data_IF_284255912114
#
_entry.id   IF_284255912114
#
_cell.length_a   1.000
_cell.length_b   1.000
_cell.length_c   1.000
_cell.angle_alpha   90.00
_cell.angle_beta   90.00
_cell.angle_gamma   90.00
#
_symmetry.space_group_name_H-M   'P 1'
#
loop_
_entity.id
_entity.type
_entity.pdbx_description
1 polymer ?
#
# COMPACT_ATOMS: atom_id res chain seq x y z
N UNK A 1 18.12 -0.64 5.19
CA UNK A 1 16.49 -1.54 5.61
C UNK A 1 17.66 -2.95 5.58
N UNK A 2 17.88 -3.84 6.81
CA UNK A 2 18.47 -5.42 6.61
C UNK A 2 17.60 -6.10 5.82
N UNK A 3 18.10 -7.51 5.68
CA UNK A 3 17.16 -8.58 5.60
C UNK A 3 16.01 -8.96 6.61
N UNK A 4 16.11 -8.37 7.92
CA UNK A 4 15.04 -8.52 8.92
C UNK A 4 14.01 -7.97 8.20
N UNK A 5 13.91 -6.47 8.40
CA UNK A 5 13.45 -5.43 7.84
C UNK A 5 12.64 -6.01 6.42
N UNK A 6 12.96 -6.55 5.72
CA UNK A 6 12.45 -6.77 4.52
C UNK A 6 11.72 -8.25 4.69
N UNK A 7 12.18 -9.10 5.40
CA UNK A 7 11.00 -10.51 6.00
C UNK A 7 10.31 -9.72 6.64
N UNK A 8 10.21 -8.89 7.79
CA UNK A 8 8.86 -7.88 8.49
C UNK A 8 7.95 -7.29 7.20
N UNK A 9 8.67 -7.01 6.60
CA UNK A 9 7.35 -6.34 5.22
C UNK A 9 6.82 -7.47 4.54
N UNK A 10 7.47 -8.46 4.17
CA UNK A 10 6.88 -9.27 3.45
C UNK A 10 5.95 -10.20 4.21
N UNK A 11 6.27 -10.22 5.88
CA UNK A 11 5.09 -10.95 6.72
C UNK A 11 3.81 -10.13 6.65
N UNK A 12 4.05 -8.39 6.98
CA UNK A 12 2.94 -7.57 6.88
C UNK A 12 2.28 -7.13 5.71
N UNK A 13 3.12 -7.39 4.10
CA UNK A 13 1.84 -7.57 2.83
C UNK A 13 1.12 -8.89 3.10
N UNK A 14 1.74 -9.63 3.52
CA UNK A 14 -0.19 -10.88 3.45
C UNK A 14 -0.27 -10.58 4.58
N UNK A 15 -0.33 -10.69 5.67
CA UNK A 15 -1.26 -10.29 6.46
C UNK A 15 -0.56 -9.10 7.50
N UNK A 16 -1.38 -7.91 7.56
CA UNK A 16 -0.95 -6.35 8.45
C UNK A 16 -1.54 -7.37 9.96
N UNK A 17 -2.52 -7.75 9.64
CA UNK A 17 -3.14 -7.55 11.40
C UNK A 17 -2.46 -8.98 11.81
N UNK A 18 -1.77 -9.90 11.21
CA UNK A 18 -0.83 -10.58 12.12
C UNK A 18 -0.55 -10.12 13.30
N UNK A 19 -0.18 -11.11 14.28
CA UNK A 19 0.22 -10.54 15.62
C UNK A 19 2.10 -10.38 15.60
N UNK A 20 2.37 -9.24 16.08
CA UNK A 20 3.92 -8.94 16.33
C UNK A 20 4.69 -10.23 17.09
N UNK A 21 3.99 -10.60 18.16
CA UNK A 21 4.95 -12.30 18.73
C UNK A 21 4.88 -13.37 16.97
N UNK A 22 3.75 -13.70 16.28
CA UNK A 22 3.81 -14.29 15.63
C UNK A 22 5.26 -13.92 14.04
N UNK A 23 5.00 -12.90 13.97
CA UNK A 23 5.82 -12.37 12.94
C UNK A 23 7.44 -12.08 13.69
N UNK A 24 7.77 -12.07 14.86
CA UNK A 24 8.71 -12.05 15.26
C UNK A 24 8.84 -13.50 15.76
N UNK A 25 8.37 -14.21 15.71
CA UNK A 25 8.64 -15.76 15.62
C UNK A 25 9.37 -16.56 14.28
N UNK A 26 8.71 -15.98 13.63
CA UNK A 26 9.15 -16.10 11.87
C UNK A 26 10.53 -15.50 11.54
N UNK A 27 10.36 -14.41 11.96
CA UNK A 27 11.80 -13.27 11.88
C UNK A 27 13.32 -13.73 12.37
N UNK A 28 12.66 -14.75 13.62
CA UNK A 28 13.78 -14.68 14.57
C UNK A 28 14.29 -13.48 15.50
N UNK A 29 13.23 -12.54 16.11
CA UNK A 29 13.27 -11.91 16.55
C UNK A 29 12.24 -12.08 18.30
N UNK A 30 13.01 -11.29 19.50
CA UNK A 30 12.41 -10.78 20.41
C UNK A 30 10.96 -9.81 19.89
N UNK A 31 9.65 -10.12 20.72
CA UNK A 31 8.40 -9.17 19.96
C UNK A 31 8.66 -7.76 20.42
N UNK A 32 9.94 -7.28 21.20
CA UNK A 32 10.02 -5.79 21.42
C UNK A 32 11.05 -5.40 20.60
N UNK A 33 11.93 -6.20 20.24
CA UNK A 33 13.06 -5.89 19.10
C UNK A 33 12.24 -5.92 17.20
N UNK A 34 11.19 -6.93 17.33
CA UNK A 34 10.30 -6.49 16.04
C UNK A 34 9.53 -5.08 15.86
N UNK A 35 8.47 -4.93 16.99
CA UNK A 35 8.06 -3.53 17.13
C UNK A 35 8.95 -2.49 17.18
N UNK A 36 9.81 -2.65 17.17
CA UNK A 36 10.78 -1.15 17.22
C UNK A 36 10.79 -0.82 15.79
N UNK A 37 11.72 -2.16 14.94
CA UNK A 37 11.87 -2.45 13.67
C UNK A 37 10.20 -1.97 13.10
N UNK A 38 9.00 -2.07 13.19
CA UNK A 38 8.07 -1.86 12.85
C UNK A 38 7.88 -0.41 12.84
N UNK A 39 8.01 0.04 13.46
CA UNK A 39 8.05 1.29 14.09
C UNK A 39 9.13 2.43 13.45
N UNK A 40 10.34 1.88 13.30
CA UNK A 40 11.28 2.27 12.54
C UNK A 40 10.86 2.69 10.61
N UNK A 41 10.23 0.79 10.50
CA UNK A 41 9.87 1.25 9.37
C UNK A 41 8.75 2.22 8.48
N UNK A 42 7.53 1.83 9.57
CA UNK A 42 6.97 3.65 9.39
C UNK A 42 7.18 5.07 9.22
N UNK A 43 8.00 5.45 10.93
CA UNK A 43 8.49 6.02 10.25
C UNK A 43 9.39 6.72 9.45
N UNK A 44 9.72 5.76 8.53
CA UNK A 44 10.85 6.33 7.85
C UNK A 44 10.32 6.25 6.41
N UNK A 45 8.73 5.53 6.30
CA UNK A 45 7.93 5.73 5.09
C UNK A 45 8.39 4.06 4.34
N UNK A 46 8.97 3.42 4.59
CA UNK A 46 8.66 2.10 4.36
C UNK A 46 7.56 1.70 3.90
N UNK A 47 7.02 1.85 5.67
CA UNK A 47 5.36 1.63 5.73
C UNK A 47 4.45 2.62 5.24
N UNK A 48 3.62 2.96 4.11
CA UNK A 48 3.26 3.92 4.36
C UNK A 48 1.84 4.27 5.08
N UNK A 49 0.90 3.19 5.25
CA UNK A 49 -0.34 2.79 5.38
C UNK A 49 -0.43 1.36 5.21
N UNK A 50 -1.48 0.86 6.23
CA UNK A 50 -2.09 -0.41 6.27
C UNK A 50 -3.59 -0.09 5.68
N UNK A 51 -3.90 -1.07 5.20
CA UNK A 51 -5.34 -1.53 3.97
C UNK A 51 -6.02 -2.72 4.26
N UNK A 52 -7.28 -2.32 3.94
CA UNK A 52 -8.13 -3.68 3.87
C UNK A 52 -8.44 -3.73 2.07
N UNK A 53 -7.71 -5.38 1.80
CA UNK A 53 -8.30 -5.52 0.12
C UNK A 53 -9.64 -6.33 0.29
N UNK A 54 -10.28 -5.70 -0.40
CA UNK A 54 -11.76 -5.74 -0.38
C UNK A 54 -11.67 -6.99 -1.90
N UNK A 55 -13.30 -7.33 -1.70
CA UNK A 55 -13.73 -7.92 -2.60
C UNK A 55 -14.35 -7.05 -3.63
N UNK A 56 -14.24 -6.15 -4.66
CA UNK A 56 -14.84 -5.53 -5.92
C UNK A 56 -15.97 -5.70 -6.27
N UNK A 57 -16.21 -6.95 -6.63
CA UNK A 57 -16.98 -7.52 -6.84
C UNK A 57 -18.57 -8.01 -6.43
N UNK A 58 -17.73 -8.39 -4.93
CA UNK A 58 -18.94 -8.24 -3.40
C UNK A 58 -19.33 -6.90 -3.31
N UNK A 59 -18.91 -5.77 -3.41
CA UNK A 59 -19.28 -4.58 -3.38
C UNK A 59 -20.01 -3.71 -4.58
N UNK A 60 -20.36 -4.71 -5.39
CA UNK A 60 -21.16 -4.07 -6.82
C UNK A 60 -20.23 -3.54 -7.66
N UNK A 61 -19.26 -3.51 -7.14
CA UNK A 61 -18.04 -3.27 -8.80
C UNK A 61 -17.74 -4.76 -9.65
N UNK A 62 -18.40 -4.73 -11.05
CA UNK A 62 -18.27 -6.31 -11.86
C UNK A 62 -17.77 -5.88 -12.58
N UNK A 63 -17.31 -4.73 -13.05
CA UNK A 63 -16.05 -4.36 -14.16
C UNK A 63 -14.98 -3.64 -13.57
N UNK A 64 -13.59 -4.03 -14.35
CA UNK A 64 -12.79 -3.17 -13.78
C UNK A 64 -11.87 -2.66 -15.73
N UNK A 65 -11.52 -1.74 -15.96
CA UNK A 65 -11.18 -1.31 -17.24
C UNK A 65 -9.71 -0.70 -16.78
N UNK A 66 -8.84 -0.83 -17.90
CA UNK A 66 -7.48 0.02 -17.48
C UNK A 66 -7.61 0.76 -18.72
N UNK A 67 -7.94 2.05 -18.50
CA UNK A 67 -7.90 3.06 -19.84
C UNK A 67 -7.30 3.88 -20.00
N UNK A 68 -6.07 4.03 -21.34
CA UNK A 68 -5.13 4.39 -21.34
C UNK A 68 -5.36 6.07 -22.46
N UNK A 69 -5.39 7.10 -21.75
CA UNK A 69 -5.76 8.25 -22.29
C UNK A 69 -4.41 9.01 -22.48
N UNK A 70 -4.64 9.57 -23.32
CA UNK A 70 -3.64 10.34 -24.75
C UNK A 70 -4.35 11.83 -24.66
N UNK A 71 -3.47 12.63 -23.88
CA UNK A 71 -3.89 14.29 -23.92
C UNK A 71 -3.21 14.78 -25.27
N UNK A 72 -4.36 15.96 -25.14
CA UNK A 72 -3.55 16.66 -26.84
C UNK A 72 -2.91 17.67 -26.62
N UNK A 73 -2.79 18.22 -25.34
CA UNK A 73 -1.37 19.22 -24.96
C UNK A 73 -0.15 18.60 -24.12
N UNK A 74 0.47 18.55 -24.22
CA UNK A 74 1.47 18.31 -23.21
C UNK A 74 1.99 19.47 -21.58
N UNK A 75 1.20 20.55 -21.62
CA UNK A 75 1.48 21.74 -20.87
C UNK A 75 1.23 21.26 -19.60
N UNK A 76 1.89 21.67 -18.70
CA UNK A 76 1.93 20.86 -17.29
C UNK A 76 0.54 21.28 -16.49
N UNK A 77 -0.36 22.26 -16.87
CA UNK A 77 -1.06 23.47 -16.29
C UNK A 77 -2.36 22.01 -16.38
N UNK A 78 -2.72 21.64 -17.88
CA UNK A 78 -3.85 20.80 -18.32
C UNK A 78 -3.32 19.22 -18.00
N UNK A 79 -1.81 18.94 -17.88
CA UNK A 79 -1.85 17.86 -17.35
C UNK A 79 -2.15 17.64 -15.30
N UNK A 80 -2.00 18.43 -14.88
CA UNK A 80 -2.63 18.65 -13.31
C UNK A 80 -4.11 18.84 -12.68
N UNK A 81 -4.51 19.81 -14.15
CA UNK A 81 -6.00 19.92 -14.09
C UNK A 81 -6.84 18.34 -14.57
N UNK A 82 -6.18 17.71 -15.79
CA UNK A 82 -6.73 16.51 -16.03
C UNK A 82 -6.61 15.32 -14.59
N UNK A 83 -5.43 15.14 -13.83
CA UNK A 83 -5.22 14.78 -12.97
C UNK A 83 -6.16 14.71 -11.60
N UNK A 84 -6.58 16.23 -11.54
CA UNK A 84 -6.86 16.79 -10.35
C UNK A 84 -8.46 16.35 -10.49
N UNK A 85 -9.16 16.18 -11.85
CA UNK A 85 -10.22 15.64 -11.86
C UNK A 85 -10.90 14.31 -12.20
N UNK A 86 -9.97 13.45 -12.59
CA UNK A 86 -9.52 11.77 -12.81
C UNK A 86 -9.60 11.62 -11.24
N UNK A 87 -9.21 12.01 -10.24
CA UNK A 87 -8.85 11.76 -9.32
C UNK A 87 -9.71 12.15 -7.88
N UNK A 88 -11.17 13.05 -8.89
CA UNK A 88 -12.41 13.37 -8.20
C UNK A 88 -13.69 12.34 -8.84
N UNK A 89 -13.64 11.57 -9.71
CA UNK A 89 -14.31 10.13 -9.90
C UNK A 89 -14.48 8.97 -9.61
N UNK A 90 -15.61 8.68 -8.71
CA UNK A 90 -15.75 7.45 -7.99
C UNK A 90 -15.34 6.87 -8.23
N UNK A 91 -14.30 5.63 -8.54
CA UNK A 91 -14.33 3.70 -9.25
C UNK A 91 -12.83 3.94 -9.83
N UNK A 92 -12.65 5.08 -9.98
CA UNK A 92 -11.09 5.64 -10.41
C UNK A 92 -9.90 5.27 -8.64
N UNK A 93 -8.82 4.62 -9.01
CA UNK A 93 -8.12 4.06 -7.94
C UNK A 93 -6.84 3.54 -8.67
#
# INVERSE_FOLDING_TARGET
>A
MDRIDAAILKQLAADARAPVSGIAAEVGLSQSACTRRIQALEASGHIRSYSARLGHRRLGFHITALVDITLGTQIEEDLARFEAAVLAIDGVV
#
